data_IF_449076508264
#
_entry.id   IF_449076508264
#
_cell.length_a   1.000
_cell.length_b   1.000
_cell.length_c   1.000
_cell.angle_alpha   90.00
_cell.angle_beta   90.00
_cell.angle_gamma   90.00
#
_symmetry.space_group_name_H-M   'P 1'
#
loop_
_entity.id
_entity.type
_entity.pdbx_description
1 polymer ?
#
# COMPACT_ATOMS: atom_id res chain seq x y z
N UNK A 1 -2.94 23.56 -15.54
CA UNK A 1 -1.95 22.31 -15.12
C UNK A 1 -2.67 22.03 -13.39
N UNK A 2 -2.49 20.96 -13.21
CA UNK A 2 -3.36 21.20 -11.43
C UNK A 2 -1.67 21.18 -10.89
N UNK A 3 -1.68 21.93 -9.82
CA UNK A 3 -1.11 21.81 -8.90
C UNK A 3 -0.92 20.55 -8.16
N UNK A 4 0.40 20.12 -7.14
CA UNK A 4 0.04 19.71 -6.47
C UNK A 4 -0.65 20.01 -5.18
N UNK A 5 -1.93 18.38 -4.94
CA UNK A 5 -2.48 18.50 -3.87
C UNK A 5 -2.51 19.03 -2.57
N UNK A 6 -1.16 18.45 -2.36
CA UNK A 6 -0.34 18.04 -0.94
C UNK A 6 0.86 19.07 -1.02
N UNK A 7 0.40 19.62 0.52
CA UNK A 7 1.85 21.06 1.17
C UNK A 7 2.83 20.21 1.38
N UNK A 8 3.79 20.26 0.97
CA UNK A 8 4.80 19.97 1.11
C UNK A 8 6.11 20.99 1.78
N UNK A 9 6.29 20.61 2.89
CA UNK A 9 6.89 21.98 3.86
C UNK A 9 8.61 21.17 3.74
N UNK A 10 9.57 22.55 3.11
CA UNK A 10 10.99 21.79 3.53
C UNK A 10 11.89 22.63 3.98
N UNK A 11 12.44 22.00 5.41
CA UNK A 11 13.09 22.39 6.05
C UNK A 11 15.01 22.51 5.41
N UNK A 12 14.88 23.96 5.24
CA UNK A 12 16.65 24.06 4.63
C UNK A 12 17.42 23.83 5.27
N UNK A 13 17.74 24.23 6.73
CA UNK A 13 18.98 23.67 7.36
C UNK A 13 19.42 22.21 7.39
N UNK A 14 18.14 21.06 7.16
CA UNK A 14 18.22 20.20 7.56
C UNK A 14 17.97 18.98 6.24
N UNK A 15 17.51 19.80 4.78
CA UNK A 15 16.32 19.27 4.04
C UNK A 15 15.95 17.88 4.08
N UNK A 16 15.17 18.06 5.33
CA UNK A 16 13.69 17.14 5.47
C UNK A 16 12.99 17.85 4.53
N UNK A 17 12.06 17.20 4.06
CA UNK A 17 10.96 17.16 3.23
C UNK A 17 9.75 16.54 4.19
N UNK A 18 8.80 17.68 4.51
CA UNK A 18 7.16 17.27 5.32
C UNK A 18 6.10 17.19 4.10
N UNK A 19 5.36 15.93 4.60
CA UNK A 19 3.78 15.97 4.27
C UNK A 19 3.09 15.37 5.56
N UNK A 20 2.25 16.41 5.82
CA UNK A 20 1.08 15.62 6.89
C UNK A 20 2.55 15.28 8.02
N UNK A 21 3.34 16.41 8.27
CA UNK A 21 3.89 16.16 9.35
C UNK A 21 4.68 14.80 9.27
N UNK A 22 5.04 14.55 8.46
CA UNK A 22 5.94 12.98 8.20
C UNK A 22 7.43 13.39 7.01
N UNK A 23 8.51 12.93 7.32
CA UNK A 23 9.56 12.99 6.70
C UNK A 23 9.25 12.23 5.36
N UNK A 24 9.35 12.86 4.08
CA UNK A 24 9.16 11.95 2.83
C UNK A 24 10.88 12.27 2.28
N UNK A 25 10.65 11.08 1.58
CA UNK A 25 11.78 10.87 0.29
C UNK A 25 11.13 11.27 -0.98
N UNK A 26 11.49 12.59 -1.70
CA UNK A 26 10.87 12.81 -2.82
C UNK A 26 12.42 12.00 -4.15
N UNK A 27 12.22 11.10 -5.03
CA UNK A 27 12.75 10.14 -5.58
C UNK A 27 12.07 9.51 -6.81
N UNK A 28 12.87 9.43 -7.69
CA UNK A 28 12.18 9.30 -8.91
C UNK A 28 11.99 7.63 -8.57
N UNK A 29 10.52 7.43 -9.89
CA UNK A 29 9.73 6.27 -10.12
C UNK A 29 11.06 5.33 -10.20
N UNK A 30 11.90 5.32 -11.19
CA UNK A 30 12.77 4.35 -11.49
C UNK A 30 14.08 4.21 -10.57
N UNK A 31 14.30 4.41 -9.59
CA UNK A 31 15.28 4.24 -7.99
C UNK A 31 14.20 3.44 -7.60
N UNK A 32 13.13 3.45 -7.07
CA UNK A 32 12.01 2.48 -6.72
C UNK A 32 12.00 1.07 -7.30
N UNK A 33 11.85 0.91 -8.85
CA UNK A 33 11.84 -0.11 -9.29
C UNK A 33 12.67 -0.77 -9.79
N UNK A 34 14.32 0.13 -9.91
CA UNK A 34 15.52 -0.63 -9.88
C UNK A 34 15.66 -1.25 -8.66
N UNK A 35 15.17 -0.83 -7.57
CA UNK A 35 15.74 -1.60 -5.84
C UNK A 35 15.04 -2.72 -6.16
N UNK A 36 13.55 -2.54 -6.58
CA UNK A 36 12.61 -3.57 -6.66
C UNK A 36 13.36 -4.92 -7.24
N UNK A 37 13.88 -4.77 -8.30
CA UNK A 37 14.43 -5.40 -9.90
C UNK A 37 15.77 -5.96 -8.68
N UNK A 38 16.93 -4.93 -8.32
CA UNK A 38 17.92 -5.75 -7.87
C UNK A 38 17.95 -6.61 -6.83
N UNK A 39 16.80 -6.11 -6.35
CA UNK A 39 16.28 -7.66 -4.81
C UNK A 39 15.77 -8.94 -5.53
N UNK A 40 14.83 -8.84 -6.81
CA UNK A 40 14.95 -9.60 -7.26
C UNK A 40 15.60 -10.69 -7.53
N UNK A 41 16.47 -9.95 -8.56
CA UNK A 41 17.09 -10.80 -8.67
C UNK A 41 18.59 -11.66 -7.83
N UNK A 42 18.94 -11.05 -6.95
CA UNK A 42 19.34 -11.36 -5.46
C UNK A 42 18.60 -12.51 -4.73
N UNK A 43 17.14 -12.57 -4.79
CA UNK A 43 16.33 -13.33 -3.53
C UNK A 43 15.83 -14.02 -4.59
N UNK A 44 14.92 -13.62 -5.18
CA UNK A 44 14.30 -14.02 -6.36
C UNK A 44 12.63 -13.33 -5.77
N UNK A 45 11.94 -13.77 -7.09
CA UNK A 45 10.52 -12.71 -6.68
C UNK A 45 9.71 -13.17 -5.36
N UNK A 46 9.23 -14.37 -5.09
CA UNK A 46 8.55 -14.60 -4.26
C UNK A 46 8.97 -14.17 -2.75
N UNK A 47 10.62 -14.39 -2.67
CA UNK A 47 10.94 -13.84 -1.41
C UNK A 47 10.84 -12.22 -1.20
N UNK A 48 11.16 -11.23 -2.13
CA UNK A 48 10.81 -9.93 -2.58
C UNK A 48 9.36 -9.68 -2.22
N UNK A 49 8.52 -10.51 -2.73
CA UNK A 49 7.19 -10.46 -2.58
C UNK A 49 6.86 -10.57 -1.44
N UNK A 50 7.22 -11.62 -0.47
CA UNK A 50 6.96 -11.15 1.10
C UNK A 50 7.31 -10.39 2.46
N UNK A 51 8.84 -9.94 1.49
CA UNK A 51 9.42 -9.03 2.05
C UNK A 51 8.86 -7.58 2.29
N UNK A 52 8.27 -7.28 1.02
CA UNK A 52 7.76 -6.11 0.34
C UNK A 52 6.09 -6.00 1.38
N UNK A 53 5.44 -7.12 1.10
CA UNK A 53 4.45 -7.31 1.95
C UNK A 53 4.16 -6.74 3.44
N UNK A 54 5.49 -7.29 3.90
CA UNK A 54 5.64 -7.66 5.70
C UNK A 54 6.13 -5.73 5.90
N UNK A 55 6.75 -5.13 4.96
CA UNK A 55 7.59 -3.85 4.94
C UNK A 55 6.66 -2.92 5.18
N UNK A 56 5.74 -2.83 3.55
CA UNK A 56 4.83 -1.83 3.35
C UNK A 56 3.57 -1.91 4.53
N UNK A 57 2.92 -3.20 5.08
CA UNK A 57 2.08 -3.55 5.88
C UNK A 57 2.35 -2.83 7.34
N UNK A 58 3.77 -2.56 7.55
CA UNK A 58 4.20 -2.17 8.95
C UNK A 58 4.32 -0.68 8.56
N UNK A 59 5.14 0.01 7.35
CA UNK A 59 4.64 1.38 6.95
C UNK A 59 3.37 2.14 7.13
N UNK A 60 2.34 1.18 6.40
CA UNK A 60 0.85 1.64 6.26
C UNK A 60 0.42 1.17 7.87
N UNK A 61 0.38 0.92 8.68
CA UNK A 61 0.19 1.21 10.31
C UNK A 61 0.63 1.94 10.36
N UNK A 62 2.17 1.90 11.03
CA UNK A 62 2.30 3.10 11.37
C UNK A 62 2.37 4.57 11.23
N UNK A 63 1.90 4.95 9.56
CA UNK A 63 1.47 5.93 8.72
C UNK A 63 0.17 6.41 9.02
N UNK A 64 -0.84 5.37 9.40
CA UNK A 64 -2.14 5.61 9.77
C UNK A 64 -2.69 6.04 11.46
N UNK A 65 -1.57 5.04 11.95
CA UNK A 65 -1.81 5.35 13.86
C UNK A 65 -0.90 7.15 13.81
N UNK A 66 -0.29 7.14 13.13
CA UNK A 66 0.41 8.86 13.07
C UNK A 66 -0.99 9.78 12.64
N UNK A 67 -1.27 9.76 11.66
CA UNK A 67 -2.08 10.55 10.98
C UNK A 67 -3.61 10.30 11.66
N UNK A 68 -3.34 9.72 12.58
CA UNK A 68 -5.14 9.28 13.21
C UNK A 68 -4.96 10.56 14.65
N UNK A 69 -3.74 10.48 15.09
CA UNK A 69 -3.01 11.04 16.21
C UNK A 69 -2.79 12.94 15.90
N UNK A 70 -2.05 13.05 14.77
CA UNK A 70 -2.14 14.25 14.15
C UNK A 70 -3.32 15.00 14.03
N UNK A 71 -4.45 14.55 13.10
CA UNK A 71 -5.60 14.80 11.97
C UNK A 71 -6.62 14.59 12.83
N UNK A 72 -6.96 13.50 14.00
CA UNK A 72 -8.21 13.61 14.51
C UNK A 72 -8.93 12.51 13.86
N UNK A 73 -8.57 11.74 12.57
CA UNK A 73 -8.81 10.98 12.23
C UNK A 73 -9.26 9.47 12.86
N UNK A 74 -10.25 9.09 12.24
CA UNK A 74 -10.88 7.89 13.08
C UNK A 74 -11.35 6.15 11.97
N UNK A 75 -10.92 5.43 12.47
CA UNK A 75 -11.74 4.59 11.57
C UNK A 75 -11.20 4.27 9.84
N UNK A 76 -12.62 4.13 8.67
CA UNK A 76 -12.61 4.22 7.25
C UNK A 76 -11.84 5.58 7.56
N UNK A 77 -12.28 6.76 7.80
CA UNK A 77 -11.41 7.79 7.29
C UNK A 77 -10.20 8.08 7.04
N UNK A 78 -9.22 7.60 7.95
CA UNK A 78 -8.04 7.17 7.72
C UNK A 78 -7.23 6.41 7.09
N UNK A 79 -8.08 5.24 6.46
CA UNK A 79 -8.18 4.37 5.52
C UNK A 79 -8.37 5.13 4.35
N UNK A 80 -9.00 5.90 3.70
CA UNK A 80 -9.89 6.61 2.74
C UNK A 80 -8.46 7.69 3.00
N UNK A 81 -8.05 8.49 3.65
CA UNK A 81 -6.54 10.05 3.59
C UNK A 81 -5.84 8.81 3.46
N UNK A 82 -5.44 7.26 3.87
CA UNK A 82 -4.22 6.67 3.30
C UNK A 82 -3.94 6.53 1.73
N UNK A 83 -5.24 6.21 1.54
CA UNK A 83 -5.17 5.89 -0.17
C UNK A 83 -5.36 6.79 -0.51
N UNK A 84 -6.01 7.93 -0.29
CA UNK A 84 -5.66 9.22 -1.13
C UNK A 84 -4.14 9.94 -1.09
N UNK A 85 -3.68 10.05 -0.40
CA UNK A 85 -2.16 10.25 -0.29
C UNK A 85 -1.57 8.84 -0.85
N UNK A 86 -1.23 7.98 -0.98
CA UNK A 86 -0.70 7.24 -1.88
C UNK A 86 -1.22 7.83 -3.54
N UNK A 87 -2.25 8.16 -4.20
CA UNK A 87 -2.14 8.83 -5.57
C UNK A 87 -1.46 10.26 -5.53
N UNK A 88 -1.48 10.74 -4.51
CA UNK A 88 -0.80 12.20 -4.40
C UNK A 88 0.83 12.40 -4.14
N UNK A 89 0.78 11.41 -4.01
CA UNK A 89 2.64 10.75 -3.54
C UNK A 89 2.87 10.17 -4.56
N UNK A 90 2.55 9.93 -5.96
CA UNK A 90 2.68 9.36 -7.42
C UNK A 90 2.72 8.05 -7.18
N UNK A 91 2.25 7.67 -6.66
CA UNK A 91 2.29 5.76 -6.83
C UNK A 91 1.48 5.37 -7.59
N UNK A 92 0.28 6.19 -8.32
CA UNK A 92 -0.25 5.97 -9.50
C UNK A 92 -1.89 6.87 -9.10
N UNK A 93 -3.13 6.23 -9.64
CA UNK A 93 -4.18 6.39 -9.73
C UNK A 93 -4.68 5.27 -8.72
N UNK A 94 -4.93 5.83 -7.16
CA UNK A 94 -5.65 4.42 -6.25
C UNK A 94 -6.70 5.02 -5.70
N UNK A 95 -7.38 4.01 -6.09
CA UNK A 95 -8.73 4.41 -5.55
C UNK A 95 -9.77 2.66 -4.47
N UNK A 96 -10.11 3.09 -3.62
CA UNK A 96 -10.99 2.11 -3.07
C UNK A 96 -12.46 2.19 -3.65
N UNK A 97 -12.66 1.03 -4.20
CA UNK A 97 -13.49 1.02 -4.95
C UNK A 97 -14.67 0.41 -4.32
N UNK A 98 -14.54 -0.63 -2.89
CA UNK A 98 -15.15 -1.26 -2.52
C UNK A 98 -14.38 -1.45 -1.07
N UNK A 99 -15.45 -1.20 0.09
CA UNK A 99 -14.96 -1.84 1.40
C UNK A 99 -16.09 -1.81 2.54
N UNK A 100 -16.04 -3.21 3.16
CA UNK A 100 -16.82 -3.14 4.16
C UNK A 100 -15.86 -3.97 5.22
N UNK A 101 -15.78 -2.55 6.69
CA UNK A 101 -14.50 -2.98 7.64
C UNK A 101 -15.38 -4.13 8.54
N UNK A 102 -16.82 -4.32 8.40
CA UNK A 102 -17.41 -4.69 9.57
C UNK A 102 -17.10 -6.54 9.06
N UNK A 103 -17.52 -7.03 7.55
CA UNK A 103 -16.75 -8.04 7.21
C UNK A 103 -15.25 -8.40 6.65
N UNK A 104 -14.03 -7.04 7.03
CA UNK A 104 -12.84 -7.26 7.13
C UNK A 104 -12.84 -7.24 5.92
N UNK A 105 -13.07 -6.74 4.36
CA UNK A 105 -13.28 -6.72 3.39
C UNK A 105 -13.02 -5.98 2.03
N UNK A 106 -11.93 -5.54 1.18
CA UNK A 106 -11.86 -4.47 0.33
C UNK A 106 -11.62 -5.11 -0.94
N UNK A 107 -12.01 -3.37 -1.91
CA UNK A 107 -11.24 -3.90 -3.23
C UNK A 107 -10.45 -2.17 -3.78
N UNK A 108 -9.31 -2.60 -3.90
CA UNK A 108 -8.22 -1.53 -4.72
C UNK A 108 -8.00 -1.89 -5.94
N UNK A 109 -8.15 -0.34 -6.68
CA UNK A 109 -7.54 -0.74 -7.86
C UNK A 109 -7.07 0.84 -7.94
N UNK A 110 -6.13 0.05 -9.19
CA UNK A 110 -4.92 0.94 -9.37
C UNK A 110 -4.40 1.44 -10.58
N UNK A 111 -4.52 2.55 -11.12
CA UNK A 111 -4.48 2.98 -12.65
C UNK A 111 -2.92 3.52 -13.00
N UNK A 112 -2.04 3.37 -13.72
CA UNK A 112 -0.82 4.24 -13.94
C UNK A 112 0.18 3.90 -12.73
N UNK A 113 -0.16 2.62 -12.36
CA UNK A 113 0.71 2.09 -11.12
C UNK A 113 2.52 2.26 -11.51
N UNK A 114 3.09 2.98 -10.56
CA UNK A 114 4.25 3.10 -10.45
C UNK A 114 5.19 2.06 -10.96
N UNK A 115 5.06 0.77 -10.36
CA UNK A 115 5.61 -0.23 -10.68
C UNK A 115 5.05 -0.81 -12.10
N UNK A 116 4.40 -0.71 -12.30
CA UNK A 116 3.75 -1.83 -13.83
C UNK A 116 3.88 -1.15 -14.75
N UNK A 117 4.16 0.56 -14.78
CA UNK A 117 4.61 1.38 -15.92
C UNK A 117 5.85 1.37 -16.00
N UNK A 118 6.73 1.12 -14.52
CA UNK A 118 8.57 1.13 -14.62
C UNK A 118 8.64 -0.05 -14.86
N UNK A 119 8.01 -1.42 -14.95
CA UNK A 119 8.39 -3.11 -15.35
C UNK A 119 8.15 -3.07 -16.72
N UNK A 120 6.94 -2.39 -17.25
CA UNK A 120 6.73 -2.56 -18.55
C UNK A 120 5.59 -4.09 -18.85
N UNK A 121 4.55 -3.98 -19.97
CA UNK A 121 4.06 -4.90 -20.30
C UNK A 121 4.50 -6.15 -20.32
N UNK A 122 5.84 -5.49 -21.06
CA UNK A 122 6.39 -7.28 -21.46
C UNK A 122 7.26 -8.06 -20.37
N UNK A 123 7.48 -7.34 -19.33
CA UNK A 123 7.58 -8.47 -18.03
C UNK A 123 6.32 -9.35 -18.07
N UNK A 124 5.29 -9.40 -18.19
CA UNK A 124 4.24 -10.54 -18.46
C UNK A 124 3.65 -10.98 -16.82
N UNK A 125 3.64 -10.49 -15.78
CA UNK A 125 3.61 -10.80 -14.04
C UNK A 125 3.24 -9.70 -13.50
N UNK A 126 2.42 -10.12 -12.35
CA UNK A 126 2.51 -8.94 -11.27
C UNK A 126 3.66 -8.46 -10.78
N UNK A 127 3.78 -7.32 -10.48
CA UNK A 127 5.03 -6.21 -10.13
C UNK A 127 4.93 -5.73 -8.83
N UNK A 128 3.10 -5.26 -8.60
CA UNK A 128 2.96 -4.07 -7.90
C UNK A 128 2.83 -4.51 -6.50
N UNK A 129 3.63 -5.60 -5.49
CA UNK A 129 3.78 -5.66 -4.71
C UNK A 129 3.83 -5.03 -3.40
N UNK A 130 3.90 -3.70 -3.66
CA UNK A 130 4.24 -2.32 -2.59
C UNK A 130 2.98 -2.59 -2.02
N UNK A 131 1.76 -2.84 -2.81
CA UNK A 131 0.10 -2.09 -2.91
C UNK A 131 -0.84 -3.66 -1.68
N UNK A 132 -0.14 -4.51 -1.96
CA UNK A 132 -0.56 -5.78 -0.70
C UNK A 132 -0.81 -5.11 0.64
N UNK A 133 0.73 -5.18 0.86
CA UNK A 133 0.67 -5.09 2.45
C UNK A 133 0.39 -3.64 2.79
N UNK A 134 0.99 -2.82 1.78
CA UNK A 134 -0.09 -1.15 2.44
C UNK A 134 -1.33 -1.15 2.20
N UNK A 135 -2.63 -2.16 1.72
CA UNK A 135 -3.95 -2.26 2.06
C UNK A 135 -4.11 -2.49 3.11
N UNK A 136 -3.38 -4.01 3.28
CA UNK A 136 -3.40 -4.68 4.46
C UNK A 136 -3.04 -3.68 5.66
N UNK A 137 -1.68 -3.42 5.83
CA UNK A 137 -1.86 -2.46 7.37
C UNK A 137 -2.76 -1.39 7.17
N UNK A 138 -3.56 -0.71 6.09
CA UNK A 138 -4.10 0.04 6.86
C UNK A 138 -5.36 -0.79 6.69
N UNK A 139 -6.15 -1.42 6.76
CA UNK A 139 -7.22 -2.29 6.78
C UNK A 139 -7.03 -2.82 8.29
N UNK A 140 -5.68 -3.20 8.78
CA UNK A 140 -5.34 -3.80 10.11
C UNK A 140 -5.52 -2.56 10.95
N UNK A 141 -5.08 -1.57 11.10
CA UNK A 141 -5.03 -0.42 11.56
C UNK A 141 -6.84 -0.01 12.15
N UNK A 142 -7.52 0.12 11.09
CA UNK A 142 -8.84 0.25 11.13
C UNK A 142 -9.74 -1.02 11.57
N UNK A 143 -9.49 -2.19 11.71
CA UNK A 143 -9.69 -3.27 12.44
C UNK A 143 -9.54 -3.34 13.96
N UNK A 144 -8.22 -3.02 14.34
CA UNK A 144 -7.93 -2.93 15.29
C UNK A 144 -8.84 -1.46 16.09
N UNK A 145 -9.06 -0.60 15.36
CA UNK A 145 -9.79 0.65 16.35
C UNK A 145 -11.06 0.31 16.50
N UNK A 146 -11.58 -0.71 15.66
CA UNK A 146 -12.97 -1.36 16.08
C UNK A 146 -13.08 -2.49 16.85
N UNK A 147 -11.90 -3.27 16.97
CA UNK A 147 -12.44 -4.22 17.39
C UNK A 147 -12.88 -5.45 16.85
N UNK A 148 -12.75 -5.43 15.62
CA UNK A 148 -13.29 -6.42 14.97
C UNK A 148 -11.65 -7.74 14.87
N UNK A 149 -11.71 -9.15 14.84
CA UNK A 149 -10.63 -10.16 15.45
C UNK A 149 -10.81 -10.43 13.69
N UNK A 150 -9.43 -10.63 13.35
CA UNK A 150 -9.22 -11.01 11.87
C UNK A 150 -7.82 -10.76 11.26
N UNK A 151 -7.30 -11.23 10.56
CA UNK A 151 -5.79 -10.37 10.07
C UNK A 151 -6.25 -10.57 8.54
N UNK A 152 -6.03 -9.36 8.25
CA UNK A 152 -6.54 -8.83 6.72
C UNK A 152 -5.07 -9.12 5.89
N UNK A 153 -5.17 -10.00 4.46
CA UNK A 153 -4.59 -10.15 3.80
C UNK A 153 -5.02 -9.73 2.47
N UNK A 154 -4.05 -9.30 2.00
CA UNK A 154 -4.67 -8.54 0.09
C UNK A 154 -3.41 -9.17 -0.88
N UNK A 155 -4.43 -9.36 -1.93
CA UNK A 155 -3.89 -9.90 -3.04
C UNK A 155 -3.82 -9.24 -4.02
N UNK A 156 -2.64 -9.24 -5.11
CA UNK A 156 -2.82 -8.59 -6.48
C UNK A 156 -3.30 -9.52 -7.75
N UNK A 157 -4.75 -9.38 -7.57
CA UNK A 157 -6.11 -10.42 -8.41
C UNK A 157 -5.43 -10.20 -10.10
N UNK A 158 -4.86 -8.75 -10.48
CA UNK A 158 -4.82 -8.21 -11.74
C UNK A 158 -3.47 -7.22 -12.07
N UNK A 159 -2.93 -7.49 -13.18
CA UNK A 159 -1.94 -6.31 -12.67
C UNK A 159 -1.56 -5.56 -14.28
N UNK A 160 -1.51 -4.32 -14.48
CA UNK A 160 -1.18 -4.02 -15.82
C UNK A 160 0.06 -4.13 -16.51
N UNK A 161 0.93 -4.66 -15.63
CA UNK A 161 2.20 -5.38 -16.26
C UNK A 161 1.93 -6.47 -16.52
N UNK A 162 1.07 -7.29 -16.30
CA UNK A 162 0.21 -8.51 -16.99
C UNK A 162 -0.29 -8.79 -18.25
N UNK A 163 -0.71 -7.52 -18.56
CA UNK A 163 -1.41 -7.38 -19.59
C UNK A 163 -3.02 -6.94 -19.30
N UNK A 164 -3.71 -6.44 -17.93
CA UNK A 164 -4.93 -6.17 -17.65
C UNK A 164 -4.81 -4.69 -17.40
N UNK A 165 -6.42 -4.07 -17.63
CA UNK A 165 -5.94 -2.64 -18.12
C UNK A 165 -6.02 -1.77 -16.77
N UNK A 166 -5.59 -2.58 -15.61
CA UNK A 166 -5.31 -1.68 -14.23
C UNK A 166 -5.27 -2.79 -13.42
N UNK A 167 -4.34 -2.71 -12.15
CA UNK A 167 -4.12 -3.06 -11.26
C UNK A 167 -5.12 -3.25 -10.61
N UNK A 168 -5.45 -4.64 -9.66
CA UNK A 168 -6.88 -4.68 -8.15
C UNK A 168 -6.41 -5.83 -7.52
N UNK A 169 -6.81 -5.87 -6.21
CA UNK A 169 -6.32 -5.93 -5.13
C UNK A 169 -7.08 -6.53 -4.52
N UNK A 170 -7.26 -7.37 -4.07
CA UNK A 170 -8.82 -7.98 -3.31
C UNK A 170 -8.40 -8.41 -1.70
N UNK A 171 -8.67 -7.41 -0.72
CA UNK A 171 -8.06 -8.04 0.45
C UNK A 171 -9.73 -8.67 1.02
N UNK A 172 -9.14 -9.64 2.29
CA UNK A 172 -10.15 -10.14 2.72
C UNK A 172 -9.55 -10.14 4.34
N UNK A 173 -10.01 -11.07 5.21
CA UNK A 173 -10.05 -11.67 6.60
C UNK A 173 -8.94 -12.96 5.88
N UNK A 174 -7.91 -13.41 6.84
CA UNK A 174 -7.38 -14.76 6.37
C UNK A 174 -8.18 -15.43 7.14
N UNK A 175 -8.21 -16.57 6.59
CA UNK A 175 -9.17 -18.08 7.39
C UNK A 175 -8.69 -18.33 8.75
N UNK A 176 -9.32 -18.50 9.71
CA UNK A 176 -8.97 -18.83 11.29
C UNK A 176 -8.11 -20.16 10.76
N UNK A 177 -6.61 -20.32 10.97
CA UNK A 177 -6.30 -21.53 11.21
C UNK A 177 -6.93 -22.71 12.25
N UNK A 178 -7.25 -23.46 11.68
CA UNK A 178 -7.49 -24.77 12.71
C UNK A 178 -6.69 -25.15 13.54
N UNK A 179 -6.55 -25.08 14.99
CA UNK A 179 -5.77 -25.67 15.79
C UNK A 179 -6.08 -26.95 15.42
N UNK A 180 -4.45 -27.74 15.56
CA UNK A 180 -4.43 -29.16 15.51
C UNK A 180 -4.69 -29.63 16.53
N UNK A 181 -5.86 -30.29 16.49
CA UNK A 181 -6.08 -31.24 17.55
C UNK A 181 -5.20 -31.64 18.30
N UNK A 182 -5.37 -31.25 20.07
CA UNK A 182 -4.45 -32.01 21.27
C UNK A 182 -4.75 -33.36 21.33
N UNK A 183 -4.07 -33.82 20.90
CA UNK A 183 -3.82 -35.49 21.09
C UNK A 183 -2.76 -35.49 22.39
#
# INVERSE_FOLDING_TARGET
MPAPEVQIDVEAETGIWRTDGLPMIYTPRLFLVNMQRGMEEAMGEAAVRDMLYRSSERSAVQWCRHQAAEQGLGGEEVLRHYIRRMSQRGFGQVELAALDVAAGTGTLLVRHSAFALGYGPETGRAVCHIFTGSFAGGMRHVLEAAGVAGEPVCEEVECAAAGAPLCRFELRLAAMAESPPIG
#
